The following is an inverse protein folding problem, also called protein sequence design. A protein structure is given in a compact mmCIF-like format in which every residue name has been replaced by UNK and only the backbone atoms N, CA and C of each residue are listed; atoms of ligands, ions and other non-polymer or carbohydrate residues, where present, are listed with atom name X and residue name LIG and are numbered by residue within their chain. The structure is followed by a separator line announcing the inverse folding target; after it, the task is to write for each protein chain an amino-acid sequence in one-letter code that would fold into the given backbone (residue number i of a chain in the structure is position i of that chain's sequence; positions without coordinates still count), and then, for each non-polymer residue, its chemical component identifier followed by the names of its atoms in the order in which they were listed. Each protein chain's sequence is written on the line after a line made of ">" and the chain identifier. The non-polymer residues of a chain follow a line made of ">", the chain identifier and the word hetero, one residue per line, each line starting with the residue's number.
data_IF_942433613070
#
_entry.id   IF_942433613070
#
_cell.length_a   1.000
_cell.length_b   1.000
_cell.length_c   1.000
_cell.angle_alpha   90.00
_cell.angle_beta   90.00
_cell.angle_gamma   90.00
#
_symmetry.space_group_name_H-M   'P 1'
#
loop_
_entity.id
_entity.type
_entity.pdbx_description
1 polymer ?
#
# COMPACT_ATOMS: atom_id res chain seq x y z
N UNK A 1 -24.26 37.02 21.25
CA UNK A 1 -24.94 36.01 20.65
C UNK A 1 -24.99 36.16 18.69
N UNK A 2 -24.97 37.38 18.41
CA UNK A 2 -24.46 37.05 17.15
C UNK A 2 -23.33 36.25 15.74
N UNK A 3 -22.42 36.33 16.22
CA UNK A 3 -21.33 36.98 15.87
C UNK A 3 -20.88 34.83 16.25
N UNK A 4 -21.55 34.17 17.75
CA UNK A 4 -21.20 32.54 17.20
C UNK A 4 -22.07 32.03 16.45
N UNK A 5 -23.02 32.52 15.87
CA UNK A 5 -24.37 31.78 14.41
C UNK A 5 -23.26 31.70 13.65
N UNK A 6 -22.81 32.94 12.89
CA UNK A 6 -22.07 32.82 11.81
C UNK A 6 -20.50 32.53 12.15
N UNK A 7 -19.74 32.11 13.00
CA UNK A 7 -19.03 31.15 12.93
C UNK A 7 -19.70 29.45 12.61
N UNK A 8 -20.65 29.02 13.37
CA UNK A 8 -20.97 27.91 13.14
C UNK A 8 -21.41 27.63 11.79
N UNK A 9 -22.33 28.68 11.37
CA UNK A 9 -22.61 28.55 9.82
C UNK A 9 -21.61 28.38 8.86
N UNK A 10 -20.62 29.20 8.93
CA UNK A 10 -19.29 29.36 8.17
C UNK A 10 -18.44 28.24 8.27
N UNK A 11 -18.56 27.50 9.52
CA UNK A 11 -18.34 25.76 9.46
C UNK A 11 -19.04 24.28 9.10
N UNK A 12 -20.21 24.55 9.17
CA UNK A 12 -21.09 24.16 8.21
C UNK A 12 -20.99 23.76 6.76
N UNK A 13 -21.12 25.32 6.49
CA UNK A 13 -21.15 25.51 4.48
C UNK A 13 -19.78 25.49 4.31
N UNK A 14 -18.16 25.33 4.64
CA UNK A 14 -17.39 24.67 4.67
C UNK A 14 -17.23 23.22 4.56
N UNK A 15 -17.85 22.49 5.04
CA UNK A 15 -18.20 21.12 5.54
C UNK A 15 -19.04 20.31 4.15
N UNK A 16 -19.84 21.35 4.28
CA UNK A 16 -20.59 20.99 2.79
C UNK A 16 -20.41 21.22 1.60
N UNK A 17 -19.32 22.17 1.74
CA UNK A 17 -18.87 22.68 0.18
C UNK A 17 -17.56 21.63 -0.35
N UNK A 18 -17.05 21.21 1.15
CA UNK A 18 -16.05 20.24 0.98
C UNK A 18 -16.74 18.90 0.28
N UNK A 19 -17.65 18.19 1.21
CA UNK A 19 -18.16 17.15 0.46
C UNK A 19 -18.98 17.43 -0.68
N UNK A 20 -19.76 18.37 -1.47
CA UNK A 20 -19.85 18.11 -2.52
C UNK A 20 -18.85 18.68 -3.71
N UNK A 21 -17.66 18.06 -3.15
CA UNK A 21 -16.00 18.15 -4.31
C UNK A 21 -15.73 16.90 -4.89
N UNK A 22 -16.48 15.86 -3.17
CA UNK A 22 -15.99 14.46 -3.48
C UNK A 22 -17.14 13.84 -4.40
N UNK A 23 -15.60 12.62 -5.30
CA UNK A 23 -16.52 12.50 -6.36
C UNK A 23 -16.91 10.82 -5.68
N UNK A 24 -17.92 10.28 -5.18
CA UNK A 24 -18.30 8.92 -5.02
C UNK A 24 -17.83 8.08 -5.73
N UNK A 25 -17.28 6.67 -5.05
CA UNK A 25 -16.76 6.29 -6.12
C UNK A 25 -18.36 5.39 -7.40
N UNK A 26 -17.50 4.57 -8.14
CA UNK A 26 -18.68 4.31 -9.28
C UNK A 26 -19.16 2.54 -8.64
N UNK A 27 -19.74 2.75 -7.31
CA UNK A 27 -20.54 1.55 -6.90
C UNK A 27 -21.61 0.95 -7.87
N UNK A 28 -21.71 -0.12 -7.97
CA UNK A 28 -23.15 -0.94 -8.57
C UNK A 28 -23.56 -1.14 -7.41
N UNK A 29 -25.08 -0.52 -7.53
CA UNK A 29 -26.11 -0.07 -6.67
C UNK A 29 -26.89 -1.59 -5.97
N UNK A 30 -26.11 -2.92 -6.27
CA UNK A 30 -26.05 -3.89 -5.88
C UNK A 30 -25.26 -4.03 -4.78
N UNK A 31 -24.36 -4.00 -4.79
CA UNK A 31 -23.44 -3.68 -3.97
C UNK A 31 -23.83 -3.95 -2.24
N UNK A 32 -24.14 -5.29 -1.84
CA UNK A 32 -24.07 -5.43 -0.41
C UNK A 32 -22.61 -5.05 -0.14
N UNK A 33 -22.43 -3.94 1.04
CA UNK A 33 -21.03 -3.75 1.89
C UNK A 33 -20.69 -5.34 2.32
N UNK A 34 -19.30 -5.61 2.39
CA UNK A 34 -18.99 -6.77 2.83
C UNK A 34 -18.64 -6.83 4.60
N UNK A 35 -19.02 -7.66 5.17
CA UNK A 35 -19.11 -7.08 6.94
C UNK A 35 -17.61 -6.79 6.91
N UNK A 36 -17.44 -5.66 7.78
CA UNK A 36 -15.95 -4.82 8.59
C UNK A 36 -15.27 -5.97 9.51
N UNK A 37 -14.25 -5.82 9.93
CA UNK A 37 -13.33 -6.86 10.64
C UNK A 37 -13.81 -7.19 11.96
N UNK A 38 -14.63 -5.67 12.83
CA UNK A 38 -14.83 -5.79 13.85
C UNK A 38 -16.63 -6.48 13.78
N UNK A 39 -16.79 -6.68 12.55
CA UNK A 39 -18.45 -7.46 13.00
C UNK A 39 -18.16 -8.93 12.56
N UNK A 40 -17.28 -9.64 11.96
CA UNK A 40 -17.22 -11.32 11.99
C UNK A 40 -15.83 -11.21 13.19
N UNK A 41 -16.16 -12.84 13.79
CA UNK A 41 -15.11 -13.56 14.68
C UNK A 41 -15.42 -14.70 14.70
N UNK A 42 -13.76 -15.16 14.47
CA UNK A 42 -13.59 -16.70 14.22
C UNK A 42 -14.55 -17.55 14.87
N UNK A 43 -14.46 -18.38 15.12
CA UNK A 43 -14.86 -19.35 16.01
C UNK A 43 -13.70 -20.86 16.04
N UNK A 44 -13.84 -21.10 17.26
CA UNK A 44 -12.50 -22.38 17.54
C UNK A 44 -12.37 -22.93 15.99
N UNK A 45 -11.29 -22.95 15.70
CA UNK A 45 -10.75 -23.96 14.24
C UNK A 45 -9.20 -23.60 14.13
N UNK A 46 -9.20 -24.33 13.27
CA UNK A 46 -7.19 -23.84 13.20
C UNK A 46 -7.11 -22.16 12.21
N UNK A 47 -7.93 -21.39 11.94
CA UNK A 47 -8.05 -19.96 11.53
C UNK A 47 -7.69 -19.20 13.11
N UNK A 48 -8.65 -19.43 13.79
CA UNK A 48 -8.68 -18.54 15.10
C UNK A 48 -7.57 -19.03 15.82
N UNK A 49 -7.17 -20.15 15.70
CA UNK A 49 -5.25 -20.48 16.19
C UNK A 49 -4.23 -19.83 15.59
N UNK A 50 -4.26 -19.47 14.22
CA UNK A 50 -3.26 -18.90 13.10
C UNK A 50 -3.47 -17.46 13.67
N UNK A 51 -4.64 -16.90 13.84
CA UNK A 51 -4.82 -15.52 14.02
C UNK A 51 -4.28 -15.34 15.47
N UNK A 52 -4.39 -16.03 16.73
CA UNK A 52 -4.25 -15.76 18.29
C UNK A 52 -2.59 -16.06 17.71
N UNK A 53 -1.72 -16.37 16.86
CA UNK A 53 -0.03 -16.45 16.77
C UNK A 53 -0.06 -15.62 15.93
N UNK A 54 -0.66 -15.13 14.87
CA UNK A 54 -0.16 -13.98 14.26
C UNK A 54 -0.15 -12.32 15.25
N UNK A 55 -1.33 -12.37 16.28
CA UNK A 55 -1.66 -11.37 17.30
C UNK A 55 -0.57 -11.49 18.61
N UNK A 56 -0.11 -12.40 19.38
CA UNK A 56 1.26 -13.06 19.26
C UNK A 56 2.28 -12.25 18.93
N UNK A 57 2.66 -12.37 17.89
CA UNK A 57 3.91 -12.34 16.66
C UNK A 57 3.69 -10.49 16.75
N UNK A 58 2.91 -9.61 16.69
CA UNK A 58 2.82 -8.26 16.18
C UNK A 58 2.80 -7.95 17.85
N UNK A 59 1.90 -8.95 19.02
CA UNK A 59 2.83 -8.41 20.41
C UNK A 59 4.22 -8.51 21.05
N UNK A 60 4.70 -9.39 20.35
CA UNK A 60 6.23 -10.23 20.89
C UNK A 60 6.95 -8.71 19.57
N UNK A 61 7.07 -8.22 18.89
CA UNK A 61 7.81 -7.35 18.13
C UNK A 61 7.54 -6.38 19.04
N UNK A 62 8.61 -5.59 19.16
CA UNK A 62 9.60 -4.45 19.70
C UNK A 62 9.09 -3.01 18.69
N UNK A 63 8.24 -2.21 19.18
CA UNK A 63 8.03 -1.08 17.89
C UNK A 63 9.00 -0.16 17.95
N UNK A 64 9.90 0.06 19.11
CA UNK A 64 11.08 0.83 19.04
C UNK A 64 12.20 0.41 18.35
N UNK A 65 12.46 -0.74 17.90
CA UNK A 65 13.26 -1.39 17.06
C UNK A 65 13.02 -1.30 15.39
N UNK A 66 11.33 -0.98 15.27
CA UNK A 66 11.30 -0.84 14.02
C UNK A 66 11.36 0.80 13.75
N UNK A 67 10.60 1.58 14.93
CA UNK A 67 10.73 2.88 15.05
C UNK A 67 12.52 3.57 14.45
N UNK A 68 13.42 2.66 15.02
CA UNK A 68 14.71 2.71 14.69
C UNK A 68 15.26 4.05 13.88
N UNK A 69 15.03 3.36 12.23
CA UNK A 69 15.65 4.29 11.15
C UNK A 69 14.84 5.47 11.21
N UNK A 70 13.43 5.26 11.32
CA UNK A 70 12.75 6.85 11.55
C UNK A 70 12.93 8.20 12.22
N UNK A 71 13.75 7.23 13.51
CA UNK A 71 13.76 8.43 14.67
C UNK A 71 15.61 8.99 13.80
N UNK A 72 16.29 7.94 13.35
CA UNK A 72 17.75 8.85 13.41
C UNK A 72 17.08 9.59 11.73
N UNK A 73 16.75 9.00 11.26
CA UNK A 73 16.39 10.03 9.86
C UNK A 73 15.59 11.57 9.95
N UNK A 74 14.91 11.14 11.60
CA UNK A 74 14.18 13.01 12.11
C UNK A 74 15.19 13.26 12.67
N UNK A 75 16.83 12.92 13.09
CA UNK A 75 18.00 13.70 14.17
C UNK A 75 17.44 13.24 15.36
N UNK A 76 16.40 12.71 15.60
CA UNK A 76 16.29 12.21 17.19
C UNK A 76 16.81 10.50 17.21
N UNK A 77 17.25 10.44 18.91
CA UNK A 77 18.09 9.45 19.17
C UNK A 77 16.85 8.21 19.36
N UNK A 78 17.60 7.20 19.14
CA UNK A 78 16.81 6.27 19.23
C UNK A 78 16.83 5.02 20.25
N UNK A 79 15.37 4.76 20.37
CA UNK A 79 15.79 4.17 21.65
C UNK A 79 15.57 2.49 21.70
N UNK A 80 15.66 1.83 20.69
CA UNK A 80 16.37 0.12 20.48
C UNK A 80 16.92 0.38 19.33
N UNK A 81 18.11 -0.87 19.60
CA UNK A 81 18.53 -0.85 17.92
C UNK A 81 17.84 -1.66 16.79
N UNK A 82 17.53 -1.32 15.57
CA UNK A 82 17.38 -2.23 14.59
C UNK A 82 16.73 -4.00 14.98
N UNK A 83 15.62 -4.11 13.77
CA UNK A 83 15.88 -5.54 13.27
C UNK A 83 17.19 -5.78 12.93
N UNK A 84 17.87 -7.06 12.64
CA UNK A 84 18.57 -7.84 11.76
C UNK A 84 17.73 -8.37 10.61
N UNK A 85 18.30 -8.49 9.61
CA UNK A 85 17.49 -9.21 8.39
C UNK A 85 17.32 -8.01 7.33
N UNK A 86 16.69 -7.92 6.99
CA UNK A 86 16.33 -7.12 5.64
C UNK A 86 16.93 -5.33 5.84
N UNK A 87 15.96 -5.22 7.16
CA UNK A 87 16.53 -4.10 7.86
C UNK A 87 17.46 -3.53 8.06
N UNK A 88 18.63 -4.05 8.50
CA UNK A 88 20.27 -3.90 8.54
C UNK A 88 20.89 -4.62 7.69
N UNK A 89 20.73 -5.35 7.00
CA UNK A 89 22.00 -6.52 6.24
C UNK A 89 21.76 -6.26 4.25
N UNK A 90 22.95 -6.18 3.75
CA UNK A 90 22.51 -5.99 2.10
C UNK A 90 21.68 -7.70 2.03
N UNK A 91 20.85 -7.62 1.32
CA UNK A 91 20.47 -8.92 0.52
C UNK A 91 19.98 -8.48 -0.99
N UNK A 92 20.44 -9.25 -1.58
CA UNK A 92 20.57 -9.35 -3.09
C UNK A 92 21.35 -8.16 -3.93
N UNK A 93 22.32 -8.26 -3.63
CA UNK A 93 23.31 -6.59 -4.06
C UNK A 93 22.30 -5.62 -4.21
N UNK A 94 21.54 -5.53 -3.05
CA UNK A 94 21.17 -4.56 -2.67
C UNK A 94 21.16 -3.63 -1.41
N UNK A 95 21.09 -2.73 -0.92
CA UNK A 95 21.70 -2.43 0.40
C UNK A 95 20.27 -2.60 1.56
N UNK A 96 20.49 -2.16 3.07
CA UNK A 96 19.25 -2.81 3.73
C UNK A 96 17.94 -2.02 3.41
N UNK A 97 16.74 -2.81 3.71
CA UNK A 97 15.58 -2.37 3.41
C UNK A 97 15.20 -1.44 4.73
N UNK A 98 15.78 -0.18 5.16
CA UNK A 98 15.59 0.23 6.28
C UNK A 98 14.28 0.90 6.42
N UNK A 99 13.50 0.55 7.36
CA UNK A 99 12.34 1.28 8.01
C UNK A 99 11.55 0.49 7.16
N UNK A 100 11.83 -0.56 6.42
CA UNK A 100 10.60 -1.09 5.74
C UNK A 100 9.30 -1.86 6.26
N UNK A 101 9.34 -2.30 7.64
CA UNK A 101 8.65 -3.03 8.49
C UNK A 101 7.25 -2.44 8.89
N UNK A 102 7.80 -1.07 9.18
CA UNK A 102 6.93 0.06 10.41
C UNK A 102 5.53 -0.16 9.14
N UNK A 103 5.38 0.27 8.41
CA UNK A 103 4.07 0.40 7.68
C UNK A 103 3.50 -0.49 7.31
N UNK A 104 4.08 -1.80 7.11
CA UNK A 104 3.27 -3.07 7.41
C UNK A 104 2.79 -3.62 8.70
N UNK A 105 3.93 -3.52 9.76
CA UNK A 105 3.35 -3.36 11.60
C UNK A 105 2.02 -2.35 11.06
N UNK A 106 1.83 -1.16 11.43
CA UNK A 106 0.74 -0.47 11.36
C UNK A 106 0.00 -1.13 10.53
N UNK A 107 -0.91 -1.20 9.43
CA UNK A 107 -1.45 -2.01 9.19
C UNK A 107 -1.60 -3.13 9.44
N UNK A 108 -1.16 -3.93 9.86
CA UNK A 108 -1.24 -5.17 10.97
C UNK A 108 -1.90 -5.35 12.22
N UNK A 109 -1.38 -4.29 13.04
CA UNK A 109 -1.76 -3.63 14.06
C UNK A 109 -3.35 -3.74 13.77
N UNK A 110 -3.72 -2.72 13.15
CA UNK A 110 -4.71 -1.79 12.94
C UNK A 110 -6.10 -3.08 12.47
N UNK A 111 -5.87 -3.96 11.63
CA UNK A 111 -6.54 -4.81 10.73
C UNK A 111 -6.60 -6.07 12.53
N UNK A 112 -5.85 -6.25 13.05
CA UNK A 112 -5.75 -7.31 14.01
C UNK A 112 -6.60 -6.79 15.23
N UNK A 113 -6.52 -5.71 15.07
CA UNK A 113 -7.34 -5.03 16.25
C UNK A 113 -8.47 -4.64 15.96
N UNK A 114 -9.17 -4.73 14.77
CA UNK A 114 -10.55 -4.48 14.59
C UNK A 114 -10.88 -5.90 14.59
N UNK A 115 -10.20 -7.01 14.13
CA UNK A 115 -10.63 -8.66 14.02
C UNK A 115 -10.76 -9.02 15.74
N UNK A 116 -9.99 -8.33 16.43
CA UNK A 116 -10.17 -9.02 18.30
C UNK A 116 -10.90 -8.18 18.71
N UNK A 117 -10.37 -6.99 18.50
CA UNK A 117 -10.82 -5.80 20.14
C UNK A 117 -9.75 -5.65 20.96
N UNK A 118 -8.28 -6.27 20.52
CA UNK A 118 -6.99 -6.58 21.82
C UNK A 118 -6.89 -4.98 22.07
N UNK A 119 -7.30 -4.43 23.55
CA UNK A 119 -6.91 -2.93 23.63
C UNK A 119 -5.36 -3.22 23.38
N UNK A 120 -4.45 -3.77 23.76
CA UNK A 120 -3.38 -4.06 23.63
C UNK A 120 -2.46 -3.47 22.34
N UNK A 121 -3.06 -4.23 21.29
CA UNK A 121 -2.65 -3.79 19.95
C UNK A 121 -3.10 -2.24 19.47
N UNK A 122 -4.22 -1.54 19.88
CA UNK A 122 -4.45 -0.09 20.55
C UNK A 122 -3.48 0.60 21.08
N UNK A 123 -3.20 0.35 21.91
CA UNK A 123 -2.25 0.88 22.57
C UNK A 123 -1.08 1.09 22.33
N UNK A 124 -0.56 -0.20 21.35
CA UNK A 124 1.02 -0.14 20.60
C UNK A 124 0.89 0.65 19.68
N UNK A 125 -0.38 0.80 18.72
CA UNK A 125 -1.03 1.49 17.48
C UNK A 125 -0.40 3.15 17.78
N UNK A 126 -1.18 3.46 19.26
CA UNK A 126 -1.14 5.04 19.70
C UNK A 126 0.01 5.20 19.73
N UNK A 127 1.21 4.15 20.70
CA UNK A 127 2.41 4.63 20.89
C UNK A 127 3.00 4.52 19.52
N UNK A 128 3.07 4.10 18.44
CA UNK A 128 3.94 4.15 17.15
C UNK A 128 3.36 5.40 16.72
N UNK A 129 2.05 5.47 16.34
CA UNK A 129 1.89 7.31 15.49
C UNK A 129 1.89 8.23 16.26
N UNK A 130 2.28 8.29 17.92
CA UNK A 130 2.78 9.43 18.41
C UNK A 130 4.68 9.61 18.07
N UNK A 131 5.15 8.44 18.10
CA UNK A 131 6.37 8.64 17.56
C UNK A 131 6.58 9.12 16.18
N UNK A 132 5.87 8.42 15.26
CA UNK A 132 5.84 9.18 14.01
C UNK A 132 5.65 10.42 13.57
N UNK A 133 4.85 10.60 14.81
CA UNK A 133 4.08 12.77 14.54
C UNK A 133 5.23 13.16 15.30
N UNK A 134 6.47 12.73 16.07
CA UNK A 134 7.36 13.53 16.48
C UNK A 134 8.51 13.41 15.59
N UNK A 135 8.92 12.32 14.69
CA UNK A 135 9.73 12.02 13.54
C UNK A 135 9.17 13.23 12.19
N UNK A 136 7.95 13.38 11.98
CA UNK A 136 7.78 13.86 11.24
C UNK A 136 7.55 15.90 11.86
N UNK A 137 7.42 15.75 12.88
CA UNK A 137 7.09 17.73 13.33
C UNK A 137 9.25 17.35 13.44
N UNK A 138 9.82 17.21 13.63
CA UNK A 138 11.15 16.99 13.90
C UNK A 138 11.64 16.92 12.54
N UNK A 139 11.53 16.42 11.20
CA UNK A 139 11.70 16.61 9.80
C UNK A 139 11.25 17.96 9.17
N UNK A 140 10.00 18.72 9.36
CA UNK A 140 9.61 20.04 9.46
C UNK A 140 8.96 20.06 8.13
N UNK A 141 9.33 19.27 7.03
CA UNK A 141 9.00 19.17 5.60
C UNK A 141 7.58 18.07 4.84
N UNK A 142 7.42 17.35 6.26
CA UNK A 142 6.44 16.05 5.80
C UNK A 142 7.23 14.62 5.54
N UNK A 143 8.73 14.21 5.34
CA UNK A 143 8.93 13.35 4.98
C UNK A 143 8.73 12.59 6.40
N UNK A 144 8.77 11.01 6.14
CA UNK A 144 8.55 10.31 7.41
C UNK A 144 8.82 8.87 6.64
N UNK A 145 9.95 8.46 6.43
CA UNK A 145 10.48 7.33 6.29
C UNK A 145 12.07 7.02 6.89
N UNK A 146 12.26 6.00 7.07
CA UNK A 146 13.78 5.10 7.85
C UNK A 146 14.45 4.90 6.29
N UNK A 147 14.71 5.47 5.76
CA UNK A 147 15.56 5.44 4.70
C UNK A 147 16.66 6.22 4.63
N UNK A 148 18.32 5.81 4.68
CA UNK A 148 19.20 7.03 4.84
C UNK A 148 19.38 7.76 4.09
N UNK A 149 19.67 9.12 3.93
CA UNK A 149 19.85 10.46 3.30
C UNK A 149 18.47 10.03 2.40
N UNK A 150 16.99 9.57 2.76
CA UNK A 150 16.19 9.74 1.91
C UNK A 150 15.74 11.06 1.28
N UNK A 151 15.88 12.12 1.26
CA UNK A 151 15.93 13.27 1.22
C UNK A 151 16.67 13.64 0.05
N UNK A 152 17.92 13.47 0.45
CA UNK A 152 18.81 13.54 -0.99
C UNK A 152 18.85 12.51 -2.05
N UNK A 153 18.29 11.14 -2.05
CA UNK A 153 18.52 10.36 -2.90
C UNK A 153 17.06 10.97 -3.63
N UNK A 154 15.59 11.10 -2.89
CA UNK A 154 14.74 12.43 -3.99
C UNK A 154 14.96 13.50 -4.67
N UNK A 155 15.66 13.68 -4.16
CA UNK A 155 16.42 15.29 -4.65
C UNK A 155 17.27 14.72 -5.80
N UNK A 156 17.54 13.75 -5.78
CA UNK A 156 18.82 13.45 -7.06
C UNK A 156 17.33 12.66 -7.74
N UNK A 157 16.41 12.02 -7.41
CA UNK A 157 15.25 11.75 -8.40
C UNK A 157 14.57 12.86 -9.17
N UNK A 158 14.66 14.04 -8.32
CA UNK A 158 13.91 15.49 -9.06
C UNK A 158 14.36 15.90 -9.50
N UNK A 159 15.92 15.98 -9.42
CA UNK A 159 16.53 16.38 -10.67
C UNK A 159 16.81 15.79 -11.85
N UNK A 160 16.28 14.73 -11.97
CA UNK A 160 15.80 13.94 -13.02
C UNK A 160 17.17 12.62 -13.14
N UNK A 161 17.97 12.47 -12.08
CA UNK A 161 18.77 11.86 -12.04
C UNK A 161 18.26 9.99 -11.60
N UNK A 162 17.74 9.49 -12.47
CA UNK A 162 17.15 8.35 -12.21
C UNK A 162 17.89 6.92 -12.89
N UNK A 163 18.12 6.37 -12.24
CA UNK A 163 19.18 5.05 -12.41
C UNK A 163 18.04 4.06 -11.75
N UNK A 164 17.09 3.19 -12.46
CA UNK A 164 16.46 2.13 -11.81
C UNK A 164 16.73 0.89 -12.56
N UNK A 165 16.46 -0.03 -11.47
CA UNK A 165 16.43 -1.58 -11.83
C UNK A 165 15.52 -2.24 -10.67
N UNK A 166 14.94 -3.18 -11.11
CA UNK A 166 14.62 -4.27 -9.89
C UNK A 166 15.53 -4.79 -8.66
N UNK A 167 16.28 -4.62 -7.69
CA UNK A 167 14.72 -4.30 -6.82
C UNK A 167 15.19 -2.51 -6.59
N UNK A 168 16.08 -1.30 -7.02
CA UNK A 168 16.56 -0.34 -6.63
C UNK A 168 16.54 1.16 -7.46
N UNK A 169 16.20 2.17 -6.84
CA UNK A 169 16.37 3.24 -7.59
C UNK A 169 17.73 3.99 -7.03
N UNK A 170 18.47 4.21 -7.94
CA UNK A 170 19.95 5.26 -7.42
C UNK A 170 20.88 4.16 -6.70
N UNK A 171 20.43 2.91 -6.45
CA UNK A 171 21.37 1.85 -5.37
C UNK A 171 20.43 1.86 -3.77
N UNK A 172 19.28 2.34 -3.85
CA UNK A 172 19.03 1.86 -2.55
C UNK A 172 17.57 1.03 -2.73
N UNK A 173 17.27 0.42 -1.80
CA UNK A 173 16.43 -0.85 -2.51
C UNK A 173 14.75 -0.22 -2.08
N UNK A 174 13.88 -0.28 -2.90
CA UNK A 174 12.84 0.15 -3.39
C UNK A 174 11.93 1.32 -2.34
N UNK A 175 12.69 2.70 -2.51
CA UNK A 175 12.11 3.60 -2.36
C UNK A 175 10.57 3.93 -2.00
N UNK A 176 10.28 3.92 -3.57
CA UNK A 176 8.81 3.88 -4.00
C UNK A 176 8.04 3.48 -2.85
N UNK A 177 8.21 1.71 -2.96
CA UNK A 177 7.74 0.75 -2.01
C UNK A 177 7.70 0.97 -0.68
N UNK A 178 8.12 1.65 0.00
CA UNK A 178 8.91 2.58 1.54
C UNK A 178 7.45 3.21 1.85
N UNK A 179 7.26 4.28 1.01
CA UNK A 179 6.24 5.46 0.91
C UNK A 179 4.99 4.91 0.60
N UNK A 180 4.77 3.86 -0.17
CA UNK A 180 3.28 2.98 -0.08
C UNK A 180 2.77 2.47 1.00
N UNK A 181 3.93 1.66 1.63
CA UNK A 181 3.61 0.50 3.24
C UNK A 181 3.66 1.92 4.23
N UNK A 182 4.02 3.13 4.07
CA UNK A 182 3.65 3.98 5.10
C UNK A 182 2.72 4.80 4.81
N UNK A 183 1.87 4.90 3.85
CA UNK A 183 0.61 5.81 3.04
C UNK A 183 -0.36 4.17 3.51
N UNK A 184 -0.30 3.26 3.25
CA UNK A 184 -1.38 2.67 3.33
C UNK A 184 -1.23 1.60 5.13
N UNK A 185 -0.50 1.94 6.10
CA UNK A 185 -0.18 2.12 7.47
C UNK A 185 -0.85 3.03 8.02
N UNK A 186 -0.64 4.19 7.75
CA UNK A 186 -1.23 5.64 8.17
C UNK A 186 -2.97 5.42 7.69
N UNK A 187 -2.78 5.10 6.41
CA UNK A 187 -4.97 4.95 5.67
C UNK A 187 -5.28 3.88 6.74
N UNK A 188 -4.54 2.61 7.49
CA UNK A 188 -5.21 1.76 7.75
C UNK A 188 -5.80 1.93 9.23
N UNK A 189 -4.59 2.77 10.00
CA UNK A 189 -4.92 3.31 11.39
C UNK A 189 -6.21 4.24 11.85
N UNK A 190 -6.45 5.37 10.56
CA UNK A 190 -6.99 6.23 10.28
C UNK A 190 -8.62 5.26 10.06
N UNK A 191 -8.39 4.53 8.95
CA UNK A 191 -9.86 3.81 9.05
C UNK A 191 -10.36 3.03 9.86
N UNK A 192 -9.68 1.73 10.48
CA UNK A 192 -9.89 0.83 10.69
C UNK A 192 -9.78 1.24 12.30
N UNK A 193 -8.90 2.16 12.88
CA UNK A 193 -8.90 2.49 14.46
C UNK A 193 -9.07 4.04 14.83
N UNK A 194 -9.54 4.70 13.73
CA UNK A 194 -10.41 5.76 14.06
C UNK A 194 -9.08 6.60 14.92
N UNK A 195 -7.70 6.45 14.49
CA UNK A 195 -6.70 7.14 14.89
C UNK A 195 -6.69 8.58 13.80
N UNK A 196 -7.47 9.54 14.63
CA UNK A 196 -7.72 10.75 13.51
C UNK A 196 -6.30 11.56 13.41
N UNK A 197 -4.88 11.56 14.24
CA UNK A 197 -3.79 11.99 13.96
C UNK A 197 -2.90 11.15 12.38
N UNK A 198 -3.46 10.49 12.10
CA UNK A 198 -2.65 8.92 10.99
C UNK A 198 -2.81 10.06 9.88
N UNK A 199 -4.61 10.64 9.64
CA UNK A 199 -4.74 11.43 8.52
C UNK A 199 -3.75 12.47 8.10
N UNK A 200 -3.14 13.42 8.92
CA UNK A 200 -2.86 14.27 8.73
C UNK A 200 -1.21 14.57 8.43
N UNK A 201 -0.60 13.02 8.89
CA UNK A 201 0.87 12.79 8.69
C UNK A 201 0.90 12.25 8.01
N UNK A 202 -0.44 10.93 6.82
CA UNK A 202 -0.42 10.52 5.75
C UNK A 202 -0.02 11.99 4.51
N UNK A 203 -1.39 12.56 5.11
CA UNK A 203 -1.42 13.51 3.60
C UNK A 203 -0.06 14.72 3.58
N UNK A 204 1.03 14.63 5.15
CA UNK A 204 2.00 15.62 5.00
C UNK A 204 3.15 14.66 4.03
N UNK A 205 3.00 13.44 4.03
CA UNK A 205 4.08 12.41 3.33
C UNK A 205 3.28 12.54 1.75
N UNK A 206 2.64 12.30 1.47
CA UNK A 206 1.99 12.02 0.29
C UNK A 206 2.52 13.76 -0.94
N UNK A 207 2.08 15.12 -0.01
CA UNK A 207 2.52 16.05 -0.32
C UNK A 207 3.86 16.11 -0.46
N UNK A 208 4.61 15.73 -0.24
CA UNK A 208 5.80 15.64 0.21
C UNK A 208 6.66 14.72 -0.65
N UNK A 209 5.88 13.90 -1.46
CA UNK A 209 6.19 12.99 -1.90
C UNK A 209 6.12 13.80 -3.58
N UNK A 210 4.61 14.03 -3.43
CA UNK A 210 3.80 14.78 -4.75
C UNK A 210 4.50 16.05 -5.54
N UNK A 211 4.86 17.06 -4.17
CA UNK A 211 5.07 18.61 -4.84
C UNK A 211 6.87 18.28 -4.67
N UNK A 212 7.98 17.53 -3.96
CA UNK A 212 9.28 17.78 -3.52
C UNK A 212 9.61 16.33 -4.82
N UNK A 213 8.94 15.77 -5.60
CA UNK A 213 9.88 14.71 -6.70
C UNK A 213 8.71 14.44 -7.72
N UNK A 214 7.26 14.36 -7.68
CA UNK A 214 6.13 13.84 -8.81
C UNK A 214 6.47 14.75 -9.88
N UNK A 215 5.96 16.41 -9.03
CA UNK A 215 5.88 17.65 -10.21
C UNK A 215 6.76 18.16 -10.62
N UNK A 216 8.00 17.90 -10.31
CA UNK A 216 9.57 18.06 -11.34
C UNK A 216 10.26 16.91 -11.77
N UNK A 217 8.74 15.78 -12.26
CA UNK A 217 9.71 14.72 -13.45
C UNK A 217 8.52 15.23 -14.47
N UNK A 218 8.39 14.81 -15.74
CA UNK A 218 8.01 14.18 -16.41
C UNK A 218 7.26 13.14 -16.49
N UNK A 219 6.49 12.87 -17.06
CA UNK A 219 5.33 10.85 -16.76
C UNK A 219 6.58 9.52 -17.13
N UNK A 220 7.40 10.27 -18.12
CA UNK A 220 8.64 9.70 -18.98
C UNK A 220 9.76 8.94 -17.38
N UNK A 221 9.85 9.93 -17.13
CA UNK A 221 10.53 10.09 -15.71
C UNK A 221 10.09 9.06 -14.71
N UNK A 222 8.66 9.31 -14.21
CA UNK A 222 8.10 8.89 -13.49
C UNK A 222 7.89 6.93 -13.84
N UNK A 223 7.52 6.94 -15.17
CA UNK A 223 7.36 5.53 -15.45
C UNK A 223 8.54 4.63 -15.51
N UNK A 224 9.98 5.14 -15.55
CA UNK A 224 11.42 4.81 -15.57
C UNK A 224 11.34 4.71 -13.85
N UNK A 225 10.94 6.12 -12.96
CA UNK A 225 10.94 5.23 -11.54
C UNK A 225 10.48 4.30 -11.03
N UNK A 226 9.00 4.17 -11.72
CA UNK A 226 8.32 3.22 -11.55
C UNK A 226 8.65 1.61 -12.38
N UNK A 227 9.62 1.40 -12.71
CA UNK A 227 10.80 -0.05 -13.17
C UNK A 227 11.02 -0.80 -11.75
N UNK A 228 10.85 0.61 -10.89
CA UNK A 228 12.30 -0.48 -9.29
C UNK A 228 10.29 -0.68 -8.56
N UNK A 229 10.25 -1.63 -8.11
CA UNK A 229 9.31 -2.04 -7.04
C UNK A 229 8.93 -0.88 -6.38
N UNK A 230 7.46 -0.48 -6.66
CA UNK A 230 6.68 0.12 -5.79
C UNK A 230 5.03 -0.57 -5.16
N UNK A 231 4.94 -0.99 -5.10
CA UNK A 231 3.78 -1.42 -4.75
C UNK A 231 2.34 -1.36 -5.40
N UNK A 232 1.76 -1.00 -4.22
CA UNK A 232 0.23 -0.13 -4.61
C UNK A 232 0.53 1.26 -4.65
N UNK A 233 1.41 1.71 -4.66
CA UNK A 233 1.83 3.19 -4.72
C UNK A 233 0.30 4.22 -5.77
N UNK A 234 -0.02 3.89 -6.66
CA UNK A 234 -0.97 4.53 -7.25
C UNK A 234 -2.45 4.31 -6.19
N UNK A 235 -2.61 2.85 -5.99
CA UNK A 235 -3.58 2.85 -4.72
C UNK A 235 -3.83 3.56 -3.34
N UNK A 236 -2.24 3.91 -3.03
CA UNK A 236 -2.20 5.02 -1.56
C UNK A 236 -2.61 6.42 -1.79
N UNK A 237 -2.72 6.47 -3.24
CA UNK A 237 -3.20 8.34 -3.14
C UNK A 237 -4.07 8.14 -3.83
N UNK A 238 -5.07 6.97 -4.71
CA UNK A 238 -6.66 7.04 -4.84
C UNK A 238 -6.80 7.17 -3.28
N UNK A 239 -6.50 6.00 -2.19
CA UNK A 239 -6.86 6.68 -0.97
C UNK A 239 -6.66 7.75 -0.17
N UNK A 240 -6.38 8.06 -0.12
CA UNK A 240 -5.51 9.66 -0.19
C UNK A 240 -6.30 10.71 -0.67
N UNK A 241 -7.12 10.30 -2.08
CA UNK A 241 -8.49 11.37 -2.49
C UNK A 241 -9.07 10.88 -1.77
N UNK A 242 -9.54 9.66 -1.81
CA UNK A 242 -10.89 9.17 -0.67
C UNK A 242 -10.78 9.79 0.33
N UNK A 243 -9.72 10.01 1.40
CA UNK A 243 -9.97 10.65 2.71
C UNK A 243 -10.19 11.81 2.83
N UNK A 244 -9.36 12.63 1.51
CA UNK A 244 -9.69 14.36 1.59
C UNK A 244 -10.78 14.49 0.58
N UNK A 245 -11.11 14.17 -0.35
CA UNK A 245 -11.65 14.92 -1.74
C UNK A 245 -10.51 15.90 -2.39
N UNK A 246 -9.09 15.62 -2.03
CA UNK A 246 -8.71 16.67 -2.85
C UNK A 246 -7.86 16.26 -3.94
N UNK A 247 -8.41 16.71 -5.27
CA UNK A 247 -7.86 16.36 -6.78
C UNK A 247 -6.54 15.88 -6.96
N UNK A 248 -5.86 16.42 -6.14
CA UNK A 248 -4.11 16.63 -6.39
C UNK A 248 -3.65 14.69 -6.63
N UNK A 249 -4.50 14.49 -5.02
CA UNK A 249 -4.07 13.03 -5.16
C UNK A 249 -4.44 11.84 -6.14
N UNK A 250 -5.87 12.22 -6.97
CA UNK A 250 -6.24 11.27 -7.51
C UNK A 250 -5.53 12.18 -8.97
N UNK A 251 -4.57 13.09 -9.48
CA UNK A 251 -3.91 13.59 -10.36
C UNK A 251 -2.20 12.81 -10.63
N UNK A 252 -2.00 12.80 -8.98
CA UNK A 252 -0.56 12.26 -8.75
C UNK A 252 -1.03 10.81 -9.12
N UNK A 253 -1.83 10.18 -8.61
CA UNK A 253 -2.30 8.49 -8.75
C UNK A 253 -2.49 8.25 -10.41
N UNK A 254 -2.81 8.86 -11.09
CA UNK A 254 -3.21 9.22 -12.91
C UNK A 254 -1.49 9.10 -13.17
N UNK A 255 -0.54 9.58 -12.59
CA UNK A 255 0.79 9.34 -13.35
C UNK A 255 1.86 8.54 -12.66
N UNK A 256 0.99 7.55 -11.62
CA UNK A 256 1.84 6.28 -11.08
C UNK A 256 1.38 5.40 -11.72
N UNK A 257 0.04 5.20 -12.21
CA UNK A 257 -0.22 4.02 -12.78
C UNK A 257 0.83 3.38 -14.12
N UNK A 258 1.23 2.49 -14.00
CA UNK A 258 2.35 1.54 -14.57
C UNK A 258 2.17 1.17 -15.60
N UNK A 259 2.54 2.31 -16.64
CA UNK A 259 2.06 1.86 -18.21
C UNK A 259 2.45 0.54 -19.00
N UNK A 260 3.39 -0.01 -18.09
CA UNK A 260 4.01 -1.10 -18.54
C UNK A 260 3.05 -2.34 -18.51
N UNK A 261 2.51 -2.32 -17.41
CA UNK A 261 1.17 -3.37 -16.90
C UNK A 261 0.24 -3.23 -17.33
N UNK A 262 -0.37 -1.74 -16.85
CA UNK A 262 -2.11 -1.60 -17.36
C UNK A 262 -1.78 -1.52 -18.71
N UNK A 263 -1.42 -1.13 -19.68
CA UNK A 263 -1.65 -0.62 -20.82
C UNK A 263 -2.05 -2.72 -21.99
N UNK A 264 -0.71 -3.16 -21.86
CA UNK A 264 -1.22 -4.16 -22.48
C UNK A 264 -1.90 -5.31 -22.14
N UNK A 265 -2.22 -5.46 -21.04
CA UNK A 265 -3.59 -6.19 -19.91
C UNK A 265 -5.05 -5.36 -20.21
N UNK A 266 -5.29 -4.30 -20.13
CA UNK A 266 -6.13 -4.05 -20.88
C UNK A 266 -6.79 -4.44 -21.99
N UNK A 267 -5.51 -4.39 -22.79
CA UNK A 267 -5.64 -5.54 -24.17
C UNK A 267 -5.96 -6.85 -24.41
N UNK A 268 -5.89 -7.28 -23.25
CA UNK A 268 -6.27 -8.60 -22.64
C UNK A 268 -4.88 -9.62 -23.35
N UNK A 269 -3.77 -8.88 -23.44
CA UNK A 269 -2.23 -9.51 -23.75
C UNK A 269 -1.82 -10.14 -22.32
N UNK A 270 -1.66 -11.49 -22.41
CA UNK A 270 -0.83 -12.16 -21.49
C UNK A 270 0.83 -11.71 -21.85
N UNK A 271 1.32 -10.90 -20.77
CA UNK A 271 2.38 -10.51 -20.63
C UNK A 271 3.39 -10.96 -19.33
N UNK A 272 2.71 -11.66 -18.21
CA UNK A 272 3.60 -12.03 -16.96
C UNK A 272 4.56 -12.80 -16.86
N UNK A 273 4.86 -13.56 -17.88
CA UNK A 273 6.13 -14.52 -17.98
C UNK A 273 7.33 -13.21 -17.80
N UNK A 274 8.27 -14.14 -16.32
CA UNK A 274 9.24 -13.70 -16.29
C UNK A 274 9.10 -12.22 -15.34
N UNK A 275 7.96 -11.94 -15.02
CA UNK A 275 7.82 -10.76 -13.97
C UNK A 275 7.40 -11.25 -12.72
N UNK A 276 8.21 -10.23 -12.04
CA UNK A 276 8.18 -10.73 -10.54
C UNK A 276 6.72 -10.57 -9.85
N UNK A 277 6.26 -12.01 -9.24
CA UNK A 277 4.54 -11.59 -8.77
C UNK A 277 4.13 -10.61 -8.18
N UNK A 278 4.88 -10.98 -7.02
CA UNK A 278 4.42 -10.20 -5.75
C UNK A 278 4.67 -8.00 -5.99
N UNK A 279 5.67 -7.89 -6.96
CA UNK A 279 5.93 -7.13 -7.90
C UNK A 279 4.61 -5.94 -8.26
N UNK A 280 4.00 -7.55 -9.46
CA UNK A 280 3.25 -6.45 -10.00
C UNK A 280 1.45 -6.94 -9.38
N UNK A 281 1.32 -7.81 -8.39
CA UNK A 281 -0.11 -7.78 -8.29
C UNK A 281 -0.97 -6.78 -7.46
N UNK A 282 -0.46 -6.08 -6.40
CA UNK A 282 -1.04 -4.70 -6.11
C UNK A 282 -0.98 -3.97 -6.58
N UNK A 283 -0.21 -3.23 -8.13
CA UNK A 283 0.01 -2.43 -8.54
C UNK A 283 -2.03 -2.65 -9.00
N UNK A 284 -2.76 -3.83 -9.18
CA UNK A 284 -4.35 -3.93 -10.13
C UNK A 284 -5.23 -3.82 -9.09
N UNK A 285 -4.89 -3.89 -7.88
CA UNK A 285 -6.07 -3.16 -6.81
C UNK A 285 -6.06 -1.49 -6.94
N UNK A 286 -4.90 -1.14 -6.70
CA UNK A 286 -4.82 0.41 -7.51
C UNK A 286 -5.18 0.75 -8.78
N UNK A 287 -5.18 0.31 -9.50
CA UNK A 287 -5.93 -0.13 -11.12
C UNK A 287 -7.23 0.42 -11.03
N UNK A 288 -7.76 -0.82 -10.53
CA UNK A 288 -9.37 -0.97 -9.79
C UNK A 288 -10.20 -0.07 -9.47
N UNK A 289 -9.27 0.46 -7.76
CA UNK A 289 -9.87 1.85 -7.19
C UNK A 289 -9.60 2.96 -8.22
N UNK A 290 -8.85 3.32 -8.92
CA UNK A 290 -8.78 4.69 -9.79
C UNK A 290 -9.94 4.64 -10.70
N UNK A 291 -9.76 3.70 -11.28
CA UNK A 291 -11.32 3.31 -12.29
C UNK A 291 -13.02 3.65 -11.24
N UNK A 292 -12.51 3.42 -10.06
CA UNK A 292 -13.89 3.73 -9.16
C UNK A 292 -14.04 5.46 -9.23
N UNK A 293 -13.50 6.29 -9.14
CA UNK A 293 -13.25 7.64 -8.95
C UNK A 293 -12.92 8.12 -10.41
N UNK A 294 -12.97 7.68 -11.13
CA UNK A 294 -12.35 7.85 -12.56
C UNK A 294 -13.66 8.04 -13.58
N UNK A 295 -13.87 6.50 -13.74
CA UNK A 295 -14.69 5.57 -14.54
C UNK A 295 -14.15 5.70 -15.93
N UNK A 296 -12.88 5.39 -16.04
CA UNK A 296 -11.61 5.06 -16.85
C UNK A 296 -11.75 3.33 -17.49
N UNK A 297 -12.03 2.96 -17.84
CA UNK A 297 -13.04 1.66 -18.20
C UNK A 297 -11.46 0.58 -18.96
N UNK A 298 -10.83 1.32 -18.69
CA UNK A 298 -9.20 0.82 -19.49
C UNK A 298 -8.77 0.39 -18.31
N UNK A 299 -8.43 0.65 -16.93
CA UNK A 299 -8.06 0.36 -15.64
C UNK A 299 -8.80 -0.79 -15.20
N UNK A 300 -10.37 -1.04 -15.20
CA UNK A 300 -11.24 -1.66 -14.96
C UNK A 300 -10.94 -3.14 -15.92
N UNK A 301 -11.07 -3.00 -17.17
CA UNK A 301 -10.49 -3.82 -18.12
C UNK A 301 -8.99 -4.52 -18.03
N UNK A 302 -7.76 -3.84 -17.61
CA UNK A 302 -6.76 -4.48 -16.88
C UNK A 302 -6.65 -5.08 -15.72
N UNK A 303 -7.30 -4.86 -14.67
CA UNK A 303 -7.47 -5.41 -13.47
C UNK A 303 -8.37 -6.97 -13.62
N UNK A 304 -9.66 -7.07 -13.97
CA UNK A 304 -10.25 -7.91 -14.58
C UNK A 304 -9.26 -9.04 -15.42
N UNK A 305 -8.50 -8.80 -16.81
CA UNK A 305 -7.87 -9.49 -17.21
C UNK A 305 -7.00 -10.09 -16.83
N UNK A 306 -6.17 -9.20 -15.76
CA UNK A 306 -5.07 -9.94 -15.19
C UNK A 306 -5.03 -10.83 -14.08
N UNK A 307 -6.18 -10.49 -13.40
CA UNK A 307 -7.10 -11.61 -12.54
C UNK A 307 -7.56 -12.55 -13.58
N UNK A 308 -8.53 -12.68 -14.20
CA UNK A 308 -8.71 -13.86 -15.26
C UNK A 308 -7.22 -14.77 -15.52
N UNK A 309 -6.43 -13.97 -16.09
CA UNK A 309 -4.68 -14.51 -16.68
C UNK A 309 -4.65 -15.45 -15.49
N UNK A 310 -4.15 -14.46 -13.83
CA UNK A 310 -3.56 -15.14 -13.45
C UNK A 310 -4.21 -16.43 -12.12
N UNK A 311 -5.58 -16.62 -12.26
CA UNK A 311 -6.54 -17.40 -12.28
C UNK A 311 -6.73 -18.60 -12.99
N UNK A 312 -6.54 -18.34 -14.12
CA UNK A 312 -6.73 -19.79 -15.07
C UNK A 312 -5.34 -20.14 -15.68
N UNK A 313 -4.33 -19.22 -15.84
CA UNK A 313 -3.13 -20.11 -16.46
C UNK A 313 -1.92 -19.94 -15.58
N UNK A 314 -1.56 -19.07 -13.83
CA UNK A 314 -0.65 -19.34 -13.31
C UNK A 314 -1.15 -19.76 -11.83
N UNK A 315 -2.01 -19.95 -11.72
CA UNK A 315 -2.44 -20.42 -10.14
C UNK A 315 -2.27 -22.00 -10.05
N UNK A 316 -2.11 -22.22 -8.84
CA UNK A 316 -1.81 -23.54 -8.41
C UNK A 316 -2.82 -24.48 -7.93
N UNK A 317 -3.36 -25.22 -7.77
CA UNK A 317 -4.57 -25.92 -7.21
C UNK A 317 -4.96 -25.61 -5.60
N UNK A 318 -3.70 -24.87 -5.35
CA UNK A 318 -3.94 -24.37 -3.63
C UNK A 318 -4.11 -23.06 -3.87
N UNK A 319 -4.36 -22.20 -4.72
CA UNK A 319 -4.64 -21.01 -5.05
C UNK A 319 -3.57 -19.74 -5.16
N UNK A 320 -2.59 -20.93 -4.66
CA UNK A 320 -1.16 -20.23 -4.75
C UNK A 320 -0.32 -19.68 -6.60
N UNK A 321 0.54 -18.98 -6.80
CA UNK A 321 1.03 -18.64 -7.88
C UNK A 321 2.45 -18.23 -8.06
N UNK A 322 2.75 -18.31 -9.62
CA UNK A 322 4.46 -17.92 -9.36
C UNK A 322 5.13 -19.19 -8.61
N UNK A 323 6.47 -19.42 -8.98
CA UNK A 323 7.88 -20.33 -8.45
C UNK A 323 8.88 -19.28 -8.88
N UNK A 324 10.00 -19.27 -7.39
CA UNK A 324 11.15 -18.65 -7.15
C UNK A 324 10.38 -17.09 -7.23
N UNK A 325 9.43 -16.58 -7.01
CA UNK A 325 8.85 -15.41 -7.17
C UNK A 325 8.81 -14.46 -8.02
N UNK A 326 8.17 -15.54 -9.55
CA UNK A 326 8.32 -15.08 -10.82
C UNK A 326 7.39 -15.33 -11.09
N UNK A 327 6.11 -15.22 -12.71
CA UNK A 327 5.26 -15.65 -13.18
C UNK A 327 6.07 -16.72 -14.35
N UNK A 328 6.09 -17.87 -14.50
CA UNK A 328 6.17 -18.63 -15.81
C UNK A 328 5.38 -19.27 -16.88
N UNK A 329 6.04 -19.77 -17.66
CA UNK A 329 5.13 -19.97 -18.52
C UNK A 329 3.95 -21.13 -18.36
N UNK A 330 3.42 -20.77 -18.84
CA UNK A 330 2.09 -22.13 -18.23
C UNK A 330 1.99 -23.43 -18.70
N UNK A 331 2.74 -23.51 -19.89
CA UNK A 331 3.34 -24.99 -20.21
C UNK A 331 4.06 -25.51 -19.22
N UNK A 332 4.91 -25.20 -18.64
CA UNK A 332 5.64 -25.46 -17.32
C UNK A 332 5.16 -25.80 -15.99
N UNK A 333 4.31 -25.68 -16.08
CA UNK A 333 3.39 -26.12 -14.60
C UNK A 333 3.96 -27.22 -14.12
N UNK A 334 4.12 -28.43 -14.99
CA UNK A 334 4.74 -30.09 -14.46
C UNK A 334 6.16 -29.65 -13.98
N UNK A 335 6.67 -29.30 -14.75
CA UNK A 335 8.22 -28.75 -14.12
C UNK A 335 8.29 -28.29 -13.08
N UNK A 336 7.23 -27.25 -12.97
CA UNK A 336 7.89 -26.41 -11.55
C UNK A 336 7.51 -26.58 -10.65
N UNK A 337 6.62 -27.86 -10.51
CA UNK A 337 6.23 -28.74 -9.58
C UNK A 337 7.10 -29.45 -8.33
N UNK A 338 8.28 -29.62 -8.73
CA UNK A 338 9.26 -29.93 -8.43
C UNK A 338 10.31 -29.25 -7.86
N UNK A 339 10.06 -27.92 -8.29
CA UNK A 339 11.02 -26.92 -7.31
C UNK A 339 10.86 -26.24 -6.37
N UNK A 340 11.94 -25.86 -5.30
CA UNK A 340 11.69 -25.57 -3.68
C UNK A 340 11.35 -24.37 -3.58
N UNK A 341 11.32 -23.39 -4.39
CA UNK A 341 10.73 -22.27 -4.39
C UNK A 341 9.66 -22.39 -4.87
N UNK A 342 8.36 -22.76 -4.30
CA UNK A 342 7.06 -22.68 -4.51
C UNK A 342 6.32 -21.06 -4.21
N UNK A 343 4.81 -21.47 -4.52
CA UNK A 343 4.29 -20.16 -4.77
C UNK A 343 4.23 -19.37 -2.90
N UNK A 344 4.20 -17.81 -3.03
CA UNK A 344 4.38 -16.58 -2.10
C UNK A 344 3.14 -16.47 -1.46
N UNK A 345 3.11 -16.39 -0.06
CA UNK A 345 1.92 -15.91 0.64
C UNK A 345 1.37 -14.78 0.15
N UNK A 346 2.81 -13.97 0.37
CA UNK A 346 2.04 -12.18 -0.23
C UNK A 346 1.72 -11.80 -1.86
N UNK A 347 1.60 -12.84 -2.79
CA UNK A 347 1.05 -13.46 -3.42
C UNK A 347 -0.49 -13.90 -3.60
N UNK A 348 -0.73 -14.51 -2.69
CA UNK A 348 -1.94 -15.02 -2.50
C UNK A 348 -2.83 -13.93 -1.80
N UNK A 349 -2.45 -13.12 -0.63
CA UNK A 349 -2.47 -12.05 -0.07
C UNK A 349 -3.09 -11.03 -1.08
N UNK A 350 -2.34 -10.71 -1.87
CA UNK A 350 -2.38 -9.59 -3.03
C UNK A 350 -3.59 -9.92 -3.87
N UNK A 351 -3.55 -11.44 -4.06
CA UNK A 351 -4.96 -11.59 -4.81
C UNK A 351 -6.00 -11.60 -4.28
N UNK A 352 -6.33 -12.15 -2.93
CA UNK A 352 -7.19 -11.74 -2.37
C UNK A 352 -7.71 -10.62 -2.26
N UNK A 353 -7.23 -9.40 -1.93
CA UNK A 353 -7.13 -8.17 -1.62
C UNK A 353 -7.65 -7.47 -3.34
N UNK A 354 -7.11 -8.14 -4.20
CA UNK A 354 -7.94 -7.98 -5.96
C UNK A 354 -9.28 -8.40 -5.98
N UNK A 355 -9.35 -9.90 -5.70
CA UNK A 355 -10.74 -10.64 -5.45
C UNK A 355 -11.52 -9.52 -4.84
N UNK A 356 -11.33 -9.45 -3.66
CA UNK A 356 -12.08 -8.59 -2.89
C UNK A 356 -13.08 -7.35 -3.73
N UNK A 357 -11.55 -7.13 -4.10
CA UNK A 357 -12.42 -5.14 -4.86
C UNK A 357 -13.09 -5.46 -5.80
N UNK A 358 -12.53 -6.31 -7.15
CA UNK A 358 -13.48 -6.93 -8.19
C UNK A 358 -14.49 -7.67 -7.51
N UNK A 359 -14.60 -8.34 -6.69
CA UNK A 359 -15.97 -8.88 -6.41
C UNK A 359 -17.43 -7.58 -5.97
N UNK A 360 -16.60 -7.38 -4.74
CA UNK A 360 -17.66 -5.95 -4.47
C UNK A 360 -18.54 -4.99 -5.67
N UNK A 361 -17.56 -4.59 -6.67
CA UNK A 361 -17.90 -4.29 -8.39
C UNK A 361 -18.94 -5.17 -9.17
N UNK A 362 -18.68 -6.20 -9.10
CA UNK A 362 -19.42 -7.55 -10.05
C UNK A 362 -19.40 -9.07 -9.34
N UNK A 363 -19.85 -9.20 -8.15
CA UNK A 363 -19.93 -10.22 -7.36
C UNK A 363 -20.32 -10.88 -8.30
N UNK A 364 -19.62 -12.44 -8.58
CA UNK A 364 -19.85 -13.35 -8.99
C UNK A 364 -19.31 -15.03 -8.39
N UNK A 365 -19.70 -16.00 -9.31
CA UNK A 365 -19.18 -17.26 -8.35
C UNK A 365 -17.43 -17.47 -8.42
N UNK A 366 -17.22 -17.32 -9.58
CA UNK A 366 -16.10 -17.55 -9.51
C UNK A 366 -14.62 -16.84 -8.99
N UNK A 367 -15.22 -15.57 -8.33
CA UNK A 367 -14.42 -14.36 -7.43
C UNK A 367 -14.82 -14.93 -5.72
N UNK A 368 -16.31 -15.81 -5.91
CA UNK A 368 -15.97 -16.05 -4.08
C UNK A 368 -15.53 -17.71 -4.19
N UNK A 369 -15.38 -18.59 -5.33
CA UNK A 369 -14.68 -19.35 -4.58
C UNK A 369 -13.36 -19.90 -4.84
#
# INVERSE_FOLDING_TARGET
>A
MKITLTLLLLVVLNNQAIASFRKEPILNDSLEAYFSLNEVRLLESPFLSLQQKGKEYLLWLNPDSLLHFYRIEAGLPSKAAPYAGWESQEVWGAGPLRGGFLGFYLSSVSMMYQSTGDAELLKRLKYVLKELQLCQKAGKDGFLLGIKDGRKLFKEVADGKIKTNNPTVNGVWAPVYLINKMLLGLSAAYTQCEQKEALPMLVRLADWFGYQVLDKLTNDQIQQLLVCEHGSINESYVEAYELTGEKRFLDWACRLNDRAMWLPLSEGKDILFGWHANTQIPKFTGFHKYYLFTGDQRFLTAATNFWNIVTQNHTWVIGGNSTGEHFFPKEEFAERLLLVGGPETCNSVNMLRLTESLFCQYPDAAKAA
#
